data_IF_283149068280
#
_entry.id   IF_283149068280
#
_cell.length_a   1.000
_cell.length_b   1.000
_cell.length_c   1.000
_cell.angle_alpha   90.00
_cell.angle_beta   90.00
_cell.angle_gamma   90.00
#
_symmetry.space_group_name_H-M   'P 1'
#
loop_
_entity.id
_entity.type
_entity.pdbx_description
1 polymer ?
#
# COMPACT_ATOMS: atom_id res chain seq x y z
N UNK A 1 -12.30 12.15 7.41
CA UNK A 1 -11.08 11.02 6.46
C UNK A 1 -10.38 11.35 5.87
N UNK A 2 -8.81 10.97 6.80
CA UNK A 2 -7.98 11.65 6.41
C UNK A 2 -7.08 10.35 4.97
N UNK A 3 -6.35 11.36 4.37
CA UNK A 3 -6.17 11.19 2.95
C UNK A 3 -4.85 11.12 3.19
N UNK A 4 -3.95 10.46 2.72
CA UNK A 4 -1.92 10.51 2.60
C UNK A 4 -1.95 10.26 1.15
N UNK A 5 -0.83 10.85 0.62
CA UNK A 5 -0.22 10.15 -0.52
C UNK A 5 1.12 10.17 -0.67
N UNK A 6 1.41 9.16 -1.90
CA UNK A 6 2.78 9.18 -1.81
C UNK A 6 3.44 8.83 -3.64
N UNK A 7 4.76 9.69 -3.49
CA UNK A 7 5.06 9.64 -4.79
C UNK A 7 5.16 8.35 -5.58
N UNK A 8 5.38 8.15 -6.85
CA UNK A 8 5.81 7.01 -7.17
C UNK A 8 7.12 7.86 -7.62
N UNK A 9 7.95 7.11 -7.92
CA UNK A 9 9.73 6.75 -8.30
C UNK A 9 10.55 6.91 -9.63
N UNK A 10 11.24 6.89 -9.81
CA UNK A 10 12.12 6.97 -11.05
C UNK A 10 13.80 6.87 -11.03
N UNK A 11 14.10 5.61 -11.09
CA UNK A 11 15.24 5.58 -10.97
C UNK A 11 15.99 6.37 -12.56
N UNK A 12 16.93 7.23 -11.81
CA UNK A 12 17.52 7.63 -13.17
C UNK A 12 18.99 6.77 -13.57
N UNK A 13 19.75 6.39 -12.23
CA UNK A 13 20.67 5.68 -12.84
C UNK A 13 21.05 4.74 -11.52
N UNK A 14 21.70 3.28 -11.63
CA UNK A 14 21.74 2.02 -10.35
C UNK A 14 20.88 1.14 -9.96
N UNK A 15 19.74 1.51 -10.44
CA UNK A 15 18.26 0.25 -10.49
C UNK A 15 18.65 -0.71 -9.62
N UNK A 16 20.14 -1.16 -10.41
CA UNK A 16 20.89 -2.46 -10.16
C UNK A 16 21.56 -2.48 -9.09
N UNK A 17 22.85 -1.58 -9.56
CA UNK A 17 23.88 -1.46 -8.39
C UNK A 17 23.52 -1.31 -7.20
N UNK A 18 22.37 -0.71 -6.98
CA UNK A 18 21.91 -0.41 -5.60
C UNK A 18 21.59 -1.61 -4.79
N UNK A 19 21.61 -3.04 -5.06
CA UNK A 19 21.60 -4.02 -4.40
C UNK A 19 22.38 -4.65 -3.64
N UNK A 20 24.10 -3.86 -4.34
CA UNK A 20 24.98 -4.55 -3.74
C UNK A 20 25.70 -3.44 -2.66
N UNK A 21 26.00 -3.59 -1.17
CA UNK A 21 26.06 -2.42 -0.59
C UNK A 21 27.06 -1.84 -1.04
N UNK A 22 26.91 -0.59 -0.38
CA UNK A 22 27.80 0.81 -0.97
C UNK A 22 27.78 1.43 -2.13
N UNK A 23 26.98 0.54 -3.21
CA UNK A 23 26.49 1.10 -4.29
C UNK A 23 25.71 2.38 -4.37
N UNK A 24 26.02 3.23 -5.04
CA UNK A 24 24.81 4.72 -4.87
C UNK A 24 23.91 4.21 -6.10
N UNK A 25 22.83 5.49 -5.88
CA UNK A 25 21.72 5.24 -6.67
C UNK A 25 21.53 6.88 -6.75
N UNK A 26 20.83 7.25 -8.17
CA UNK A 26 20.63 8.57 -7.94
C UNK A 26 18.56 8.13 -8.47
N UNK A 27 17.24 8.70 -7.57
CA UNK A 27 16.14 8.70 -7.66
C UNK A 27 15.49 9.97 -7.84
N UNK A 28 14.24 9.86 -8.76
CA UNK A 28 13.44 11.49 -8.36
C UNK A 28 12.23 10.73 -8.15
N UNK A 29 11.26 11.57 -7.72
CA UNK A 29 10.17 11.39 -7.36
C UNK A 29 9.19 12.12 -8.35
N UNK A 30 8.09 11.58 -8.66
CA UNK A 30 7.43 12.01 -9.48
C UNK A 30 6.35 12.54 -9.17
N UNK A 31 5.15 13.16 -10.10
CA UNK A 31 3.82 13.87 -9.79
C UNK A 31 3.12 13.04 -10.17
N UNK A 32 3.10 11.61 -10.31
CA UNK A 32 2.52 10.67 -9.97
C UNK A 32 2.35 10.10 -8.64
N UNK A 33 0.61 9.64 -8.01
CA UNK A 33 0.72 9.67 -6.63
C UNK A 33 -0.16 8.35 -6.07
N UNK A 34 0.08 7.26 -5.38
CA UNK A 34 -0.87 6.83 -4.91
C UNK A 34 -1.58 7.02 -3.68
N UNK A 35 -2.82 7.31 -3.96
CA UNK A 35 -3.62 7.71 -2.16
C UNK A 35 -4.28 6.64 -1.80
N UNK A 36 -4.28 6.69 -0.48
CA UNK A 36 -4.49 6.34 0.57
C UNK A 36 -5.88 7.42 1.53
N UNK A 37 -6.91 6.34 1.66
CA UNK A 37 -8.58 7.37 2.65
C UNK A 37 -8.41 6.56 3.03
N UNK A 38 -8.56 6.79 4.73
CA UNK A 38 -9.18 5.92 5.62
C UNK A 38 -10.15 6.55 6.44
N UNK A 39 -11.09 5.50 6.57
CA UNK A 39 -12.23 5.74 7.15
C UNK A 39 -12.76 4.88 7.93
N UNK A 40 -13.20 5.09 9.83
CA UNK A 40 -14.10 4.21 10.36
C UNK A 40 -15.15 3.42 9.60
N UNK A 41 -14.98 1.99 9.65
CA UNK A 41 -15.83 0.80 9.92
C UNK A 41 -16.03 -0.10 10.67
N UNK A 42 -16.91 -0.68 10.75
CA UNK A 42 -17.36 -1.88 11.61
C UNK A 42 -16.29 -3.47 11.14
N UNK A 43 -16.53 -2.81 9.93
CA UNK A 43 -15.53 -4.27 9.39
C UNK A 43 -14.54 -3.82 8.65
N UNK A 44 -13.30 -4.51 8.99
CA UNK A 44 -12.18 -4.28 8.04
C UNK A 44 -12.30 -4.54 6.57
N UNK A 45 -12.05 -3.81 5.96
CA UNK A 45 -12.11 -3.76 4.13
C UNK A 45 -10.81 -2.91 3.68
N UNK A 46 -10.41 -3.28 2.41
CA UNK A 46 -9.93 -2.57 1.87
C UNK A 46 -10.31 -2.63 -0.14
N UNK A 47 -10.25 -1.03 -0.47
CA UNK A 47 -11.19 -1.43 -1.98
C UNK A 47 -10.08 -0.66 -2.63
N UNK A 48 -9.85 -1.02 -4.17
CA UNK A 48 -9.04 -0.04 -4.65
C UNK A 48 -9.31 -0.23 -6.26
N UNK A 49 -9.58 0.71 -7.08
CA UNK A 49 -10.33 0.40 -8.41
C UNK A 49 -9.58 -0.37 -9.35
N UNK A 50 -8.38 -1.21 -9.02
CA UNK A 50 -7.88 -1.64 -10.14
C UNK A 50 -8.84 -2.81 -9.97
N UNK A 51 -9.05 -2.86 -8.73
CA UNK A 51 -10.14 -4.57 -8.47
C UNK A 51 -11.60 -4.63 -8.79
N UNK A 52 -12.03 -3.68 -9.67
CA UNK A 52 -13.36 -3.24 -10.27
C UNK A 52 -14.04 -3.49 -9.10
N UNK A 53 -14.27 -2.96 -8.36
CA UNK A 53 -15.58 -2.83 -7.04
C UNK A 53 -15.11 -3.81 -6.26
N UNK A 54 -14.22 -4.71 -6.04
CA UNK A 54 -13.91 -6.23 -5.06
C UNK A 54 -13.41 -5.44 -4.02
N UNK A 55 -14.33 -4.86 -2.84
CA UNK A 55 -13.89 -4.70 -1.63
C UNK A 55 -13.08 -6.10 -0.90
N UNK A 56 -12.13 -6.26 -0.35
CA UNK A 56 -11.01 -7.53 0.11
C UNK A 56 -11.78 -6.72 1.82
N UNK A 57 -12.39 -8.16 2.29
CA UNK A 57 -12.53 -7.97 4.23
C UNK A 57 -11.32 -8.37 4.94
N UNK A 58 -10.85 -8.09 6.00
CA UNK A 58 -9.92 -8.36 6.59
C UNK A 58 -10.75 -8.64 8.15
N UNK A 59 -10.20 -9.40 8.93
CA UNK A 59 -10.05 -9.71 10.67
C UNK A 59 -8.25 -9.52 11.27
N UNK A 60 -8.72 -9.23 12.19
CA UNK A 60 -7.80 -9.41 13.22
C UNK A 60 -7.65 -10.76 14.08
N UNK A 61 -6.95 -11.74 14.12
CA UNK A 61 -6.70 -12.60 14.59
C UNK A 61 -5.50 -13.10 15.44
N UNK A 62 -5.14 -13.01 16.43
CA UNK A 62 -3.70 -13.24 17.02
C UNK A 62 -2.48 -12.58 16.80
N UNK A 63 -3.22 -10.98 16.76
CA UNK A 63 -2.09 -10.19 16.06
C UNK A 63 -1.60 -10.12 14.67
N UNK A 64 -2.66 -11.17 14.06
CA UNK A 64 -2.60 -11.16 12.16
C UNK A 64 -3.74 -10.51 11.80
N UNK A 65 -3.32 -10.38 10.67
CA UNK A 65 -4.89 -9.63 9.59
C UNK A 65 -4.53 -11.17 9.03
N UNK A 66 -6.16 -11.68 8.65
CA UNK A 66 -6.71 -13.06 7.66
C UNK A 66 -8.00 -12.23 6.78
N UNK A 67 -7.34 -12.89 5.88
CA UNK A 67 -8.63 -12.48 4.76
C UNK A 67 -8.77 -13.82 4.08
N UNK A 68 -10.35 -13.95 3.84
CA UNK A 68 -10.74 -15.18 2.75
C UNK A 68 -10.61 -15.34 1.78
N UNK A 69 -10.33 -13.45 1.25
CA UNK A 69 -9.86 -13.84 -0.21
C UNK A 69 -8.37 -13.78 -0.04
N UNK A 70 -7.57 -14.19 -0.71
CA UNK A 70 -6.17 -14.33 -0.49
C UNK A 70 -6.18 -14.12 -1.91
N UNK A 71 -5.53 -13.08 -2.49
CA UNK A 71 -5.00 -12.80 -3.52
C UNK A 71 -3.31 -11.99 -3.40
N UNK A 72 -2.87 -12.54 -4.42
CA UNK A 72 -1.18 -12.66 -4.39
C UNK A 72 -1.11 -10.14 -4.38
N UNK A 73 -2.22 -9.48 -4.76
CA UNK A 73 -2.13 -8.27 -4.77
C UNK A 73 -2.71 -7.51 -4.02
N UNK A 74 -2.78 -8.26 -2.81
CA UNK A 74 -3.38 -7.61 -1.49
C UNK A 74 -2.34 -8.03 -0.45
N UNK A 75 -1.37 -8.94 -0.68
CA UNK A 75 -0.39 -9.63 0.03
C UNK A 75 0.52 -8.33 0.72
N UNK A 76 1.00 -7.46 0.35
CA UNK A 76 1.54 -6.21 0.28
C UNK A 76 0.62 -4.66 1.48
N UNK A 77 -0.41 -4.84 0.81
CA UNK A 77 -1.01 -3.66 1.85
C UNK A 77 -1.73 -4.23 2.79
N UNK A 78 -1.93 -5.81 3.10
CA UNK A 78 -2.50 -6.49 4.35
C UNK A 78 -1.21 -6.35 5.04
N UNK A 79 0.17 -6.85 4.88
CA UNK A 79 1.18 -6.68 5.76
C UNK A 79 1.67 -5.49 6.31
N UNK A 80 1.30 -3.99 5.47
CA UNK A 80 1.61 -3.09 5.74
C UNK A 80 0.64 -2.41 6.66
N UNK A 81 -0.44 -2.98 6.58
CA UNK A 81 -1.31 -2.27 7.60
C UNK A 81 -1.29 -3.30 9.13
N UNK A 82 -1.10 -4.76 8.86
CA UNK A 82 -0.48 -5.73 9.53
C UNK A 82 1.38 -4.98 10.82
N UNK A 83 1.88 -4.57 9.49
CA UNK A 83 2.96 -3.96 10.24
C UNK A 83 2.81 -2.59 11.25
N UNK A 84 2.01 -1.87 10.51
CA UNK A 84 1.59 -0.68 11.22
C UNK A 84 0.74 -0.60 12.54
N UNK A 85 0.27 -1.17 12.71
CA UNK A 85 -0.76 -1.90 13.73
C UNK A 85 0.45 -2.39 15.10
N UNK A 86 0.95 -3.26 14.60
CA UNK A 86 2.64 -3.53 15.23
C UNK A 86 3.27 -2.13 16.10
N UNK A 87 3.71 -1.53 14.79
CA UNK A 87 3.93 -0.25 15.64
C UNK A 87 3.30 0.73 16.83
N UNK A 88 1.81 0.70 16.31
CA UNK A 88 0.94 1.35 17.15
C UNK A 88 0.90 1.07 17.85
N UNK A 89 1.02 -0.36 18.51
CA UNK A 89 0.61 -1.13 19.37
C UNK A 89 1.86 -1.16 20.53
N UNK A 90 2.98 -1.32 19.76
CA UNK A 90 4.51 -0.85 20.93
C UNK A 90 4.43 1.14 21.10
N UNK A 91 3.81 1.55 20.29
CA UNK A 91 3.96 2.94 20.65
C UNK A 91 2.44 3.63 22.26
N UNK A 92 1.62 2.44 22.34
CA UNK A 92 0.44 2.25 23.37
C UNK A 92 -0.81 3.02 22.46
N UNK A 93 -0.46 3.18 21.12
CA UNK A 93 -1.55 3.15 20.54
C UNK A 93 -2.78 2.15 20.03
N UNK A 94 -3.76 2.34 20.00
CA UNK A 94 -4.83 1.04 19.90
C UNK A 94 -5.79 1.89 18.34
N UNK A 95 -5.62 1.02 17.37
CA UNK A 95 -6.27 1.42 16.20
C UNK A 95 -7.64 0.72 16.19
N UNK A 96 -8.20 1.51 15.60
CA UNK A 96 -9.96 0.96 15.74
C UNK A 96 -9.88 0.17 13.96
N UNK A 97 -10.87 -0.83 13.68
CA UNK A 97 -10.96 -1.05 12.48
C UNK A 97 -11.48 -0.13 11.66
N UNK A 98 -11.08 -0.17 10.32
CA UNK A 98 -11.39 0.96 9.39
C UNK A 98 -11.34 0.62 7.60
N UNK A 99 -11.86 1.22 6.86
CA UNK A 99 -12.01 0.79 5.54
C UNK A 99 -10.78 1.62 4.80
N UNK A 100 -9.86 1.08 3.89
CA UNK A 100 -8.54 1.36 3.20
C UNK A 100 -9.04 1.42 2.25
N UNK A 101 -9.17 3.11 1.74
CA UNK A 101 -9.23 3.10 0.01
C UNK A 101 -7.85 3.76 -0.80
N UNK A 102 -8.00 2.52 -1.25
CA UNK A 102 -6.87 2.77 -3.00
C UNK A 102 -6.81 3.22 -3.75
N UNK A 103 -6.19 4.34 -4.38
CA UNK A 103 -6.20 5.02 -5.76
C UNK A 103 -4.76 5.11 -6.01
N UNK A 104 -4.41 5.04 -7.68
CA UNK A 104 -3.03 5.59 -8.17
C UNK A 104 -3.48 5.58 -9.59
N UNK A 105 -2.47 7.10 -9.36
CA UNK A 105 -2.21 7.62 -10.59
C UNK A 105 -1.02 6.96 -11.61
N UNK A 106 -0.55 5.60 -10.96
CA UNK A 106 0.75 5.31 -11.50
C UNK A 106 0.92 4.26 -12.32
N UNK A 107 -0.13 3.66 -12.61
CA UNK A 107 -0.82 3.06 -13.94
C UNK A 107 -1.49 3.84 -15.05
N UNK A 108 -1.15 3.21 -16.44
CA UNK A 108 -1.72 3.94 -17.51
C UNK A 108 -3.16 3.77 -17.56
N UNK A 109 -4.29 4.32 -18.15
CA UNK A 109 -5.67 4.23 -18.59
C UNK A 109 -6.22 2.89 -19.03
N UNK A 110 -4.87 2.19 -19.64
CA UNK A 110 -5.18 1.12 -19.94
C UNK A 110 -4.58 -0.04 -19.05
N UNK A 111 -4.52 -0.32 -18.09
CA UNK A 111 -3.71 -1.01 -17.00
C UNK A 111 -2.33 -1.43 -17.11
N UNK A 112 -1.70 -0.91 -17.93
CA UNK A 112 -0.66 -0.83 -18.12
C UNK A 112 0.01 -0.08 -17.04
N UNK A 113 1.69 -0.22 -16.15
CA UNK A 113 2.19 0.09 -15.54
C UNK A 113 3.31 1.01 -16.36
N UNK A 114 3.18 2.20 -15.74
CA UNK A 114 4.50 3.23 -16.08
C UNK A 114 6.14 3.13 -15.45
N UNK A 115 5.98 1.49 -14.74
CA UNK A 115 7.31 1.70 -13.78
C UNK A 115 7.76 2.54 -13.09
N UNK A 116 6.61 2.92 -12.63
CA UNK A 116 7.03 4.28 -11.52
C UNK A 116 7.01 3.94 -9.59
N UNK A 117 6.98 2.08 -9.58
CA UNK A 117 6.89 1.97 -8.73
C UNK A 117 5.85 1.66 -7.98
N UNK A 118 4.83 1.44 -8.96
CA UNK A 118 3.32 0.69 -8.63
C UNK A 118 2.82 -0.13 -6.99
N UNK A 119 3.69 -1.17 -7.91
CA UNK A 119 4.04 -2.41 -6.75
C UNK A 119 4.87 -2.30 -5.67
N UNK A 120 4.87 -1.23 -5.03
CA UNK A 120 5.81 -1.20 -3.49
C UNK A 120 5.08 -0.85 -2.72
#
# INVERSE_FOLDING_TARGET
>A
MPTVKAPGKLYIAGEYAVVEPGQPAILIAVDQFVYATISQAKKGLVSSKQLLGQDISWTRKNDQLQTAQATSKFAYVLKAIELTERYAKEQNCQLSTFKLQLDSDLDSPDGKKYGLGSSA
#
